data_IF_760054385824
#
_entry.id   IF_760054385824
#
_cell.length_a   1.000
_cell.length_b   1.000
_cell.length_c   1.000
_cell.angle_alpha   90.00
_cell.angle_beta   90.00
_cell.angle_gamma   90.00
#
_symmetry.space_group_name_H-M   'P 1'
#
loop_
_entity.id
_entity.type
_entity.pdbx_description
1 polymer ?
#
# COMPACT_ATOMS: atom_id res chain seq x y z
N UNK A 1 0.53 31.63 -82.02
CA UNK A 1 -0.84 31.77 -82.69
C UNK A 1 -1.82 31.27 -81.58
N UNK A 2 -2.79 32.46 -81.25
CA UNK A 2 -4.18 31.79 -80.29
C UNK A 2 -4.96 31.54 -80.78
N UNK A 3 -5.42 30.95 -79.92
CA UNK A 3 -7.33 30.83 -79.82
C UNK A 3 -8.04 31.13 -78.17
N UNK A 4 -8.53 31.55 -78.24
CA UNK A 4 -9.93 32.31 -76.55
C UNK A 4 -10.86 31.40 -77.57
N UNK A 5 -11.91 31.37 -76.86
CA UNK A 5 -13.32 31.41 -76.56
C UNK A 5 -13.71 30.61 -75.63
N UNK A 6 -14.08 31.17 -74.56
CA UNK A 6 -15.34 31.42 -73.87
C UNK A 6 -16.56 30.46 -74.12
N UNK A 7 -17.81 30.23 -73.53
CA UNK A 7 -18.38 30.86 -72.14
C UNK A 7 -19.95 30.24 -71.90
N UNK A 8 -20.24 30.50 -70.68
CA UNK A 8 -22.06 30.37 -70.50
C UNK A 8 -22.70 28.83 -70.27
N UNK A 9 -23.52 28.92 -69.70
CA UNK A 9 -24.59 29.18 -68.58
C UNK A 9 -25.70 28.56 -68.70
N UNK A 10 -26.00 28.66 -66.68
CA UNK A 10 -27.49 28.73 -66.28
C UNK A 10 -27.45 27.34 -65.30
N UNK A 11 -27.84 27.81 -63.98
CA UNK A 11 -29.24 28.33 -63.39
C UNK A 11 -30.67 27.98 -64.06
N UNK A 12 -31.24 27.42 -63.22
CA UNK A 12 -32.40 27.42 -62.38
C UNK A 12 -32.83 25.75 -62.35
N UNK A 13 -33.79 25.61 -61.37
CA UNK A 13 -34.73 25.85 -59.98
C UNK A 13 -35.24 24.92 -59.13
N UNK A 14 -35.09 25.08 -58.42
CA UNK A 14 -36.07 24.80 -57.12
C UNK A 14 -36.68 23.21 -57.16
N UNK A 15 -36.79 22.64 -55.96
CA UNK A 15 -38.03 21.61 -55.59
C UNK A 15 -37.62 21.22 -54.19
N UNK A 16 -38.43 21.15 -53.45
CA UNK A 16 -38.40 21.08 -51.54
C UNK A 16 -39.02 19.83 -51.70
N UNK A 17 -37.90 18.90 -50.64
CA UNK A 17 -38.71 17.63 -50.14
C UNK A 17 -37.54 17.51 -48.58
N UNK A 18 -38.50 18.08 -47.40
CA UNK A 18 -38.38 17.47 -46.20
C UNK A 18 -38.36 16.39 -46.12
N UNK A 19 -37.32 15.63 -45.58
CA UNK A 19 -36.92 14.11 -44.82
C UNK A 19 -36.07 14.50 -43.91
N UNK A 20 -36.14 14.44 -42.37
CA UNK A 20 -35.90 14.21 -41.10
C UNK A 20 -35.64 13.19 -41.06
N UNK A 21 -33.80 12.90 -41.02
CA UNK A 21 -33.51 11.69 -39.97
C UNK A 21 -32.59 12.50 -38.99
N UNK A 22 -33.00 12.36 -37.41
CA UNK A 22 -31.99 13.08 -36.90
C UNK A 22 -31.14 11.64 -36.24
N UNK A 23 -30.46 11.94 -35.32
CA UNK A 23 -29.89 11.04 -34.64
C UNK A 23 -28.37 10.18 -35.46
N UNK A 24 -26.65 10.25 -34.93
CA UNK A 24 -26.66 10.43 -33.45
C UNK A 24 -25.33 10.43 -33.38
N UNK A 25 -24.75 11.64 -32.65
CA UNK A 25 -23.68 11.78 -32.27
C UNK A 25 -23.57 10.70 -31.48
N UNK A 26 -22.20 9.72 -31.41
CA UNK A 26 -21.64 8.36 -30.74
C UNK A 26 -20.96 9.34 -30.00
N UNK A 27 -21.40 9.79 -28.81
CA UNK A 27 -20.60 10.16 -27.60
C UNK A 27 -19.82 8.87 -27.05
N UNK A 28 -18.88 8.40 -27.23
CA UNK A 28 -18.79 7.37 -26.59
C UNK A 28 -17.73 7.35 -25.21
N UNK A 29 -18.80 7.64 -24.59
CA UNK A 29 -19.16 7.58 -23.30
C UNK A 29 -18.94 5.89 -22.98
N UNK A 30 -17.62 5.62 -23.22
CA UNK A 30 -16.95 4.57 -22.25
C UNK A 30 -17.93 4.06 -20.77
N UNK A 31 -19.17 3.52 -20.88
CA UNK A 31 -19.66 3.63 -19.88
C UNK A 31 -18.29 2.57 -18.90
N UNK A 32 -18.14 3.05 -17.75
CA UNK A 32 -17.31 2.45 -16.62
C UNK A 32 -18.24 1.20 -16.60
N UNK A 33 -17.85 0.09 -17.06
CA UNK A 33 -18.67 -1.40 -16.44
C UNK A 33 -18.47 -1.27 -14.99
N UNK A 34 -19.32 -0.67 -14.12
CA UNK A 34 -19.01 -1.17 -13.05
C UNK A 34 -19.95 -2.21 -13.01
N UNK A 35 -18.48 -3.09 -12.20
CA UNK A 35 -18.47 -4.30 -11.41
C UNK A 35 -19.90 -3.96 -10.24
N UNK A 36 -20.59 -4.67 -10.69
CA UNK A 36 -21.80 -4.55 -9.12
C UNK A 36 -20.99 -5.42 -8.14
N UNK A 37 -19.88 -4.84 -7.59
CA UNK A 37 -18.96 -5.67 -6.07
C UNK A 37 -20.13 -5.01 -5.39
N UNK A 38 -21.11 -6.01 -5.23
CA UNK A 38 -21.92 -5.68 -4.13
C UNK A 38 -20.84 -6.19 -2.67
N UNK A 39 -21.03 -5.09 -1.97
CA UNK A 39 -19.60 -5.29 -0.55
C UNK A 39 -20.25 -5.71 0.21
N UNK A 40 -19.53 -7.17 0.17
CA UNK A 40 -19.71 -8.47 1.21
C UNK A 40 -20.02 -8.08 2.36
N UNK A 41 -21.03 -8.83 3.10
CA UNK A 41 -21.72 -8.57 4.35
C UNK A 41 -20.10 -8.90 4.96
N UNK A 42 -20.57 -7.89 6.41
CA UNK A 42 -19.30 -7.67 7.13
C UNK A 42 -18.16 -7.01 6.88
N UNK A 43 -18.19 -6.94 5.83
CA UNK A 43 -16.13 -6.35 5.32
C UNK A 43 -15.29 -5.30 6.24
N UNK A 44 -16.74 -4.93 6.50
CA UNK A 44 -15.91 -3.39 7.51
C UNK A 44 -16.15 -3.70 8.78
N UNK A 45 -16.66 -4.56 9.07
CA UNK A 45 -16.73 -5.18 10.86
C UNK A 45 -16.70 -6.02 11.24
N UNK A 46 -16.24 -7.06 10.51
CA UNK A 46 -15.84 -8.75 10.55
C UNK A 46 -14.28 -9.01 10.57
N UNK A 47 -14.12 -9.21 11.79
CA UNK A 47 -12.27 -9.34 11.64
C UNK A 47 -11.91 -11.02 11.22
N UNK A 48 -10.89 -11.15 10.04
CA UNK A 48 -10.29 -12.45 9.67
C UNK A 48 -9.28 -13.05 10.44
N UNK A 49 -9.93 -13.70 11.65
CA UNK A 49 -9.02 -14.21 12.82
C UNK A 49 -8.97 -15.54 12.59
N UNK A 50 -8.20 -16.55 13.09
CA UNK A 50 -7.52 -17.80 13.31
C UNK A 50 -8.78 -18.68 14.49
N UNK A 51 -9.14 -19.96 13.77
CA UNK A 51 -9.93 -20.35 15.33
C UNK A 51 -9.40 -20.54 16.28
N UNK A 52 -8.37 -20.62 16.47
CA UNK A 52 -7.44 -20.91 17.66
C UNK A 52 -7.11 -19.73 19.02
N UNK A 53 -7.90 -18.37 18.55
CA UNK A 53 -7.89 -17.17 18.67
C UNK A 53 -9.12 -16.53 19.07
N UNK A 54 -10.41 -17.30 19.00
CA UNK A 54 -11.72 -16.89 19.50
C UNK A 54 -11.72 -17.05 20.89
N UNK A 55 -11.24 -17.37 21.53
CA UNK A 55 -11.45 -17.47 23.07
C UNK A 55 -10.22 -16.56 23.78
N UNK A 56 -9.23 -15.53 22.67
CA UNK A 56 -8.73 -15.20 23.06
C UNK A 56 -8.70 -13.89 24.19
N UNK A 57 -8.09 -13.04 25.22
CA UNK A 57 -9.12 -12.07 26.09
C UNK A 57 -8.81 -10.84 25.52
N UNK A 58 -7.76 -10.85 24.69
CA UNK A 58 -6.78 -9.56 24.20
C UNK A 58 -8.30 -9.28 23.05
N UNK A 59 -8.00 -10.52 22.28
CA UNK A 59 -9.13 -10.70 20.88
C UNK A 59 -10.32 -10.36 21.64
N UNK A 60 -11.22 -10.74 22.39
CA UNK A 60 -12.34 -10.49 23.28
C UNK A 60 -12.74 -8.67 23.72
N UNK A 61 -11.38 -8.71 24.14
CA UNK A 61 -11.41 -6.77 24.35
C UNK A 61 -11.16 -6.09 23.01
N UNK A 62 -10.93 -6.40 21.84
CA UNK A 62 -10.85 -5.49 20.83
C UNK A 62 -11.90 -5.39 20.31
N UNK A 63 -12.85 -7.18 20.39
CA UNK A 63 -14.07 -7.04 19.59
C UNK A 63 -15.15 -6.00 20.99
N UNK A 64 -14.74 -6.15 21.85
CA UNK A 64 -15.48 -4.50 22.98
C UNK A 64 -15.23 -3.66 22.71
N UNK A 65 -14.42 -2.97 22.37
CA UNK A 65 -13.25 -1.78 21.51
C UNK A 65 -13.97 -1.31 20.36
N UNK A 66 -15.00 -2.56 19.60
CA UNK A 66 -15.45 -2.16 18.13
C UNK A 66 -16.95 -1.38 18.60
N UNK A 67 -17.44 -1.86 20.08
CA UNK A 67 -18.33 -1.16 20.33
C UNK A 67 -18.61 0.31 20.49
N UNK A 68 -20.25 0.85 19.51
CA UNK A 68 -20.05 2.39 18.71
C UNK A 68 -19.25 2.79 17.53
N UNK A 69 -18.11 1.75 17.18
CA UNK A 69 -17.65 2.13 15.83
C UNK A 69 -18.45 1.71 14.55
N UNK A 70 -18.36 2.22 13.64
CA UNK A 70 -18.82 2.00 12.48
C UNK A 70 -18.21 0.88 11.41
N UNK A 71 -17.13 0.92 11.97
CA UNK A 71 -15.83 0.01 11.12
C UNK A 71 -14.88 -0.37 11.89
N UNK A 72 -13.94 -1.46 11.35
CA UNK A 72 -12.47 -1.95 11.69
C UNK A 72 -11.14 -0.53 11.70
N UNK A 73 -11.35 0.07 10.55
CA UNK A 73 -10.82 1.06 10.14
C UNK A 73 -10.88 2.73 11.50
N UNK A 74 -12.44 2.73 11.59
CA UNK A 74 -12.66 3.71 13.10
C UNK A 74 -12.07 3.16 14.18
N UNK A 75 -12.28 1.88 14.17
CA UNK A 75 -11.44 0.72 15.65
C UNK A 75 -10.13 1.44 15.64
N UNK A 76 -9.16 1.24 14.20
CA UNK A 76 -7.77 1.50 14.20
C UNK A 76 -7.12 3.15 13.99
N UNK A 77 -7.81 3.80 14.06
CA UNK A 77 -8.35 5.61 14.39
C UNK A 77 -8.34 5.56 15.38
N UNK A 78 -9.08 5.26 16.50
CA UNK A 78 -9.04 5.36 18.07
C UNK A 78 -7.45 4.54 18.37
N UNK A 79 -7.06 3.88 18.06
CA UNK A 79 -5.96 3.07 18.34
C UNK A 79 -4.85 4.38 18.08
N UNK A 80 -4.65 4.52 16.61
CA UNK A 80 -3.45 5.20 16.42
C UNK A 80 -3.27 6.49 17.38
N UNK A 81 -4.72 7.44 17.80
CA UNK A 81 -5.05 8.66 18.25
C UNK A 81 -4.48 8.82 19.44
N UNK A 82 -4.42 7.10 20.50
CA UNK A 82 -4.18 6.62 21.36
C UNK A 82 -2.60 6.66 21.75
N UNK A 83 -2.02 5.79 20.44
CA UNK A 83 -0.73 5.67 20.35
C UNK A 83 0.43 6.82 20.15
N UNK A 84 -0.54 7.76 19.29
CA UNK A 84 0.25 9.10 19.19
C UNK A 84 0.71 9.89 21.00
N UNK A 85 -0.20 9.56 21.31
CA UNK A 85 0.22 9.86 22.98
C UNK A 85 1.10 8.85 23.98
N UNK A 86 0.63 7.71 23.46
CA UNK A 86 1.66 6.53 24.31
C UNK A 86 1.96 5.75 23.31
N UNK A 87 2.92 5.53 22.71
CA UNK A 87 3.46 4.20 22.08
C UNK A 87 4.34 3.82 22.99
N UNK A 88 4.73 4.12 24.30
CA UNK A 88 5.16 3.06 25.14
C UNK A 88 5.68 1.32 24.49
N UNK A 89 6.36 0.63 25.21
CA UNK A 89 6.37 -0.81 24.80
C UNK A 89 5.61 -1.49 25.50
N UNK A 90 4.57 -1.12 27.05
CA UNK A 90 3.64 -1.17 27.83
C UNK A 90 2.34 -1.06 26.77
N UNK A 91 2.10 -0.07 26.19
CA UNK A 91 0.65 0.40 25.53
C UNK A 91 0.08 -0.57 25.23
N UNK A 92 -1.57 -0.74 25.47
CA UNK A 92 -2.21 -1.75 25.60
C UNK A 92 -2.89 -1.65 24.22
N UNK A 93 -2.92 -1.15 23.25
CA UNK A 93 -2.65 -0.68 21.89
C UNK A 93 -1.75 -1.40 21.06
N UNK A 94 -0.63 -1.21 21.46
CA UNK A 94 0.23 -2.05 20.71
C UNK A 94 -0.24 -3.65 21.49
N UNK A 95 0.26 -4.01 22.42
CA UNK A 95 -0.09 -5.75 22.54
C UNK A 95 -1.89 -5.82 21.88
N UNK A 96 -2.72 -4.99 21.66
CA UNK A 96 -4.07 -5.27 21.13
C UNK A 96 -3.33 -5.43 19.55
N UNK A 97 -2.45 -4.44 18.95
CA UNK A 97 -2.40 -4.76 17.44
C UNK A 97 -1.42 -6.22 17.13
N UNK A 98 0.07 -6.29 18.29
CA UNK A 98 0.68 -7.76 18.70
C UNK A 98 -0.44 -8.55 18.60
N UNK A 99 -1.13 -8.74 19.15
CA UNK A 99 -2.51 -9.74 19.10
C UNK A 99 -3.45 -10.23 17.95
N UNK A 100 -4.06 -8.94 17.25
CA UNK A 100 -4.57 -8.80 15.93
C UNK A 100 -3.46 -9.47 15.24
N UNK A 101 -2.05 -8.96 14.82
CA UNK A 101 -1.37 -9.40 13.92
C UNK A 101 -0.83 -11.51 14.31
N UNK A 102 -0.67 -11.57 15.25
CA UNK A 102 -0.57 -12.95 15.60
C UNK A 102 -1.85 -13.81 15.20
N UNK A 103 -3.32 -13.12 15.66
CA UNK A 103 -4.43 -14.21 15.17
C UNK A 103 -5.07 -13.93 13.75
N UNK A 104 -4.58 -13.11 13.08
CA UNK A 104 -4.74 -12.96 11.67
C UNK A 104 -4.07 -14.10 10.22
N UNK A 105 -4.96 -14.26 9.32
CA UNK A 105 -4.30 -15.15 8.76
C UNK A 105 -3.31 -14.53 7.86
N UNK A 106 -2.57 -14.59 6.92
CA UNK A 106 -1.45 -14.49 5.41
C UNK A 106 -2.69 -15.12 3.99
N UNK A 107 -2.60 -14.39 3.04
CA UNK A 107 -2.96 -14.85 2.19
C UNK A 107 -2.17 -14.97 1.33
N UNK A 108 -2.52 -16.15 0.85
CA UNK A 108 -1.59 -16.76 -0.44
C UNK A 108 -1.36 -15.48 -1.74
N UNK A 109 -1.87 -14.44 -1.54
CA UNK A 109 -2.27 -13.76 -2.84
C UNK A 109 -2.78 -12.37 -2.51
N UNK A 110 -1.73 -11.15 -2.85
CA UNK A 110 -1.97 -9.94 -2.27
C UNK A 110 -1.28 -9.41 -3.91
N UNK A 111 -2.36 -8.93 -4.64
CA UNK A 111 -2.08 -8.49 -5.56
C UNK A 111 -2.94 -7.32 -6.01
N UNK A 112 -2.32 -5.98 -7.12
CA UNK A 112 -2.63 -4.76 -7.60
C UNK A 112 -2.30 -3.15 -6.33
N UNK A 113 -3.14 -2.14 -6.15
CA UNK A 113 -2.49 -1.26 -5.62
C UNK A 113 -3.73 -0.95 -4.03
N UNK A 114 -2.62 -1.21 -3.13
CA UNK A 114 -3.50 -0.86 -1.48
C UNK A 114 -2.75 0.34 -1.15
N UNK A 115 -3.79 1.43 -0.69
CA UNK A 115 -3.60 2.47 -0.24
C UNK A 115 -2.92 2.33 1.31
N UNK A 116 -2.05 3.14 1.67
CA UNK A 116 -1.48 3.07 3.27
C UNK A 116 -1.66 3.85 4.37
N UNK A 117 -1.98 3.39 5.17
CA UNK A 117 -1.75 4.06 6.44
C UNK A 117 -0.76 4.35 7.50
N UNK A 118 0.47 4.71 7.79
CA UNK A 118 1.27 4.47 9.24
C UNK A 118 0.07 4.55 10.56
N UNK A 119 0.03 3.38 11.26
CA UNK A 119 -1.04 3.51 12.37
C UNK A 119 0.55 3.77 13.83
N UNK A 120 1.41 3.36 13.69
CA UNK A 120 2.20 3.45 14.72
C UNK A 120 3.77 3.40 14.48
N UNK A 121 4.78 4.31 14.75
CA UNK A 121 5.97 3.56 14.69
C UNK A 121 6.53 3.81 16.19
N UNK A 122 6.96 2.58 17.07
CA UNK A 122 7.71 2.93 17.85
C UNK A 122 8.99 3.28 18.14
N UNK A 123 8.78 3.85 19.30
CA UNK A 123 10.22 4.79 20.10
C UNK A 123 11.09 3.89 20.40
N UNK A 124 12.16 3.86 20.08
CA UNK A 124 13.24 2.74 20.60
C UNK A 124 14.48 3.15 20.29
N UNK A 125 15.36 3.31 20.86
CA UNK A 125 16.97 3.34 20.40
C UNK A 125 17.40 2.20 19.95
N UNK A 126 16.52 2.89 18.41
CA UNK A 126 17.73 1.95 17.20
C UNK A 126 18.77 2.25 17.00
N UNK A 127 20.03 2.07 15.75
CA UNK A 127 20.67 2.54 15.33
C UNK A 127 20.81 3.35 14.13
N UNK A 128 19.65 3.32 13.74
CA UNK A 128 18.66 4.49 12.89
C UNK A 128 17.97 5.08 13.02
N UNK A 129 17.49 4.87 14.43
CA UNK A 129 16.54 5.09 15.27
C UNK A 129 15.99 6.88 14.91
N UNK A 130 17.15 7.31 15.44
CA UNK A 130 17.17 9.15 15.82
C UNK A 130 16.83 9.34 14.44
N UNK A 131 17.39 9.08 13.12
CA UNK A 131 17.02 9.51 11.95
C UNK A 131 15.90 9.14 11.28
N UNK A 132 15.47 7.94 11.44
CA UNK A 132 14.44 7.41 11.35
C UNK A 132 12.84 7.84 12.01
N UNK A 133 13.36 7.81 13.11
CA UNK A 133 11.87 8.88 13.67
C UNK A 133 11.66 9.65 13.18
N UNK A 134 12.74 10.54 12.85
CA UNK A 134 12.46 12.09 12.31
C UNK A 134 12.18 12.18 11.10
N UNK A 135 12.56 11.13 9.99
CA UNK A 135 12.39 11.04 8.60
C UNK A 135 10.49 10.51 8.64
N UNK A 136 10.20 9.39 9.55
CA UNK A 136 8.97 9.03 9.79
C UNK A 136 8.00 9.54 10.41
N UNK A 137 8.64 10.50 11.62
CA UNK A 137 7.64 11.55 12.52
C UNK A 137 7.10 12.58 11.38
N UNK A 138 7.23 12.95 10.26
CA UNK A 138 6.71 13.44 9.41
C UNK A 138 5.80 12.56 8.47
N UNK A 139 5.81 10.76 8.76
CA UNK A 139 4.71 9.97 7.85
C UNK A 139 4.21 9.60 8.81
N UNK A 140 3.78 10.12 9.90
CA UNK A 140 2.34 10.03 11.00
C UNK A 140 1.78 11.29 10.79
N UNK A 141 0.23 10.90 10.27
CA UNK A 141 -0.65 11.70 9.69
C UNK A 141 -1.68 12.23 8.83
N UNK A 142 -1.96 13.12 8.81
CA UNK A 142 -3.24 13.25 7.41
C UNK A 142 -2.48 13.83 6.52
N UNK A 143 -0.78 13.80 6.37
CA UNK A 143 0.06 14.36 5.29
C UNK A 143 1.08 13.60 4.86
N UNK A 144 0.72 12.65 5.55
CA UNK A 144 1.83 11.57 5.26
C UNK A 144 2.50 11.36 3.71
N UNK A 145 3.74 11.14 3.56
CA UNK A 145 4.18 10.85 2.13
C UNK A 145 4.02 9.78 1.90
N UNK A 146 3.89 8.34 1.90
CA UNK A 146 3.67 7.45 1.89
C UNK A 146 2.40 7.01 1.74
N UNK A 147 2.04 6.72 0.88
CA UNK A 147 0.36 6.55 0.32
C UNK A 147 0.62 4.99 -0.02
N UNK A 148 0.77 3.97 -0.04
CA UNK A 148 0.20 2.78 -0.25
C UNK A 148 1.74 1.80 -0.86
N UNK A 149 1.37 0.87 -1.42
CA UNK A 149 2.21 -0.19 -2.28
C UNK A 149 1.13 -0.93 -3.43
N UNK A 150 1.96 -0.71 -4.03
CA UNK A 150 1.54 -2.07 -5.45
C UNK A 150 2.26 -3.64 -5.24
N UNK A 151 1.60 -4.24 -6.08
CA UNK A 151 1.99 -5.67 -6.02
C UNK A 151 1.48 -6.08 -7.31
N UNK A 152 2.56 -6.79 -8.01
CA UNK A 152 2.41 -6.74 -9.39
C UNK A 152 2.99 -8.31 -9.22
N UNK A 153 2.31 -9.62 -9.85
CA UNK A 153 2.88 -10.98 -9.68
C UNK A 153 4.13 -10.94 -10.57
N UNK A 154 5.24 -11.59 -10.41
CA UNK A 154 6.83 -11.23 -10.69
C UNK A 154 6.71 -12.12 -11.91
N UNK A 155 7.23 -12.19 -12.66
CA UNK A 155 8.05 -13.34 -13.82
C UNK A 155 9.26 -14.26 -12.98
N UNK A 156 9.34 -15.37 -13.66
CA UNK A 156 10.24 -16.11 -13.04
C UNK A 156 11.75 -15.77 -13.29
N UNK A 157 11.86 -14.96 -14.58
CA UNK A 157 13.53 -14.78 -15.30
C UNK A 157 13.78 -13.43 -14.07
N UNK A 158 12.62 -12.12 -13.59
CA UNK A 158 12.58 -11.43 -13.13
C UNK A 158 12.88 -11.36 -11.62
N UNK A 159 12.20 -12.91 -11.07
CA UNK A 159 12.57 -13.10 -9.74
C UNK A 159 13.65 -13.56 -9.48
N UNK A 160 14.46 -14.60 -10.13
CA UNK A 160 16.14 -14.85 -10.41
C UNK A 160 16.75 -13.65 -10.70
N UNK A 161 16.25 -12.93 -11.37
CA UNK A 161 17.55 -11.61 -11.67
C UNK A 161 17.13 -10.73 -9.77
N UNK A 162 16.05 -10.43 -9.54
CA UNK A 162 16.00 -9.92 -8.31
C UNK A 162 16.61 -10.86 -6.83
N UNK A 163 16.29 -12.27 -6.85
CA UNK A 163 16.86 -13.20 -5.64
C UNK A 163 17.92 -13.50 -5.87
N UNK A 164 18.93 -13.32 -6.78
CA UNK A 164 20.54 -13.74 -7.34
C UNK A 164 20.13 -15.68 -7.27
N UNK A 165 19.09 -15.64 -7.82
CA UNK A 165 18.50 -17.43 -8.37
C UNK A 165 18.18 -18.04 -6.60
N UNK A 166 18.12 -17.54 -5.75
CA UNK A 166 17.62 -17.95 -4.53
C UNK A 166 16.11 -18.56 -4.80
N UNK A 167 15.20 -17.48 -4.68
CA UNK A 167 13.66 -18.12 -5.09
C UNK A 167 13.64 -18.46 -6.59
N UNK A 168 12.80 -19.59 -6.41
CA UNK A 168 12.86 -20.09 -7.67
C UNK A 168 10.92 -20.48 -7.83
N UNK A 169 10.07 -19.73 -7.34
CA UNK A 169 9.46 -19.06 -7.76
C UNK A 169 8.05 -20.53 -7.56
N UNK A 170 8.68 -21.13 -6.25
CA UNK A 170 7.78 -22.38 -5.88
C UNK A 170 6.61 -21.81 -5.41
N UNK A 171 6.18 -21.23 -4.73
CA UNK A 171 5.09 -20.08 -4.35
C UNK A 171 4.92 -18.62 -5.15
N UNK A 172 3.40 -18.51 -5.27
CA UNK A 172 3.33 -16.96 -5.98
C UNK A 172 3.68 -16.43 -5.25
N UNK A 173 4.35 -15.27 -5.77
CA UNK A 173 5.50 -14.16 -5.66
C UNK A 173 5.60 -12.67 -6.83
N UNK A 174 5.27 -11.86 -6.14
CA UNK A 174 5.31 -10.45 -6.48
C UNK A 174 6.00 -9.89 -6.55
N UNK A 175 6.49 -8.93 -7.78
CA UNK A 175 7.36 -7.77 -7.45
C UNK A 175 6.28 -6.34 -6.81
N UNK A 176 6.88 -5.78 -5.67
CA UNK A 176 6.21 -4.60 -4.76
C UNK A 176 6.98 -3.61 -5.07
N UNK A 177 6.39 -1.81 -4.78
CA UNK A 177 6.96 -0.92 -4.67
C UNK A 177 6.10 -0.23 -3.75
N UNK A 178 6.66 0.53 -3.27
CA UNK A 178 6.27 1.83 -2.32
C UNK A 178 5.28 2.57 -2.82
N UNK A 179 4.29 3.25 -2.77
CA UNK A 179 4.00 4.85 -3.56
C UNK A 179 3.85 5.99 -2.67
N UNK A 180 3.91 6.92 -3.37
CA UNK A 180 3.98 8.14 -2.57
C UNK A 180 3.75 9.27 -3.20
N UNK A 181 2.54 10.24 -2.05
CA UNK A 181 1.81 11.14 -2.36
C UNK A 181 2.44 12.49 -2.16
N UNK A 182 2.69 13.75 -2.84
CA UNK A 182 2.96 14.80 -2.67
C UNK A 182 1.76 15.33 -1.62
N UNK A 183 1.41 16.28 -1.17
CA UNK A 183 0.15 17.70 -0.38
C UNK A 183 1.31 19.01 -0.83
N UNK A 184 0.79 19.77 -1.84
CA UNK A 184 1.22 20.73 -2.07
C UNK A 184 1.41 21.96 -1.58
N UNK A 185 0.01 21.86 -0.74
CA UNK A 185 -0.05 23.32 0.30
C UNK A 185 0.20 22.25 1.62
N UNK A 186 1.33 21.53 1.86
CA UNK A 186 1.93 20.85 3.05
C UNK A 186 3.73 20.99 3.19
N UNK A 187 4.21 22.38 3.07
CA UNK A 187 5.64 22.50 3.33
C UNK A 187 6.22 21.36 3.73
N UNK A 188 6.17 20.66 4.76
CA UNK A 188 6.18 19.47 5.81
C UNK A 188 6.46 18.20 5.28
N UNK A 189 5.42 17.84 3.99
CA UNK A 189 5.02 16.66 3.00
C UNK A 189 6.28 17.13 1.94
N UNK A 190 6.10 17.97 1.56
CA UNK A 190 7.12 18.69 0.46
C UNK A 190 8.23 18.33 0.78
N UNK A 191 8.67 18.93 2.11
CA UNK A 191 10.25 18.60 2.80
C UNK A 191 10.68 16.96 2.76
N UNK A 192 9.98 16.10 3.39
CA UNK A 192 9.78 14.58 3.56
C UNK A 192 9.98 14.23 2.09
N UNK A 193 9.05 14.82 1.11
CA UNK A 193 9.32 14.07 -0.11
C UNK A 193 10.32 14.22 -0.58
N UNK A 194 10.59 15.54 -0.61
CA UNK A 194 12.16 15.75 -1.12
C UNK A 194 13.45 15.35 -1.12
N UNK A 195 13.16 14.91 0.84
CA UNK A 195 14.48 13.94 1.64
C UNK A 195 14.23 12.60 0.92
N UNK A 196 12.68 11.44 0.93
CA UNK A 196 12.86 10.36 0.44
C UNK A 196 12.97 10.68 -0.65
N UNK A 197 12.88 11.49 -1.46
CA UNK A 197 13.24 11.19 -3.07
C UNK A 197 14.84 11.50 -3.74
N UNK A 198 15.46 12.45 -3.01
CA UNK A 198 17.14 11.89 -2.65
C UNK A 198 17.71 10.38 -1.95
N UNK A 199 16.55 10.04 -1.07
CA UNK A 199 17.03 8.99 -0.46
C UNK A 199 16.77 7.37 -0.67
N UNK A 200 15.60 7.09 -1.23
CA UNK A 200 14.82 6.20 -2.31
C UNK A 200 15.12 6.15 -3.78
N UNK A 201 15.47 7.19 -4.53
CA UNK A 201 15.22 7.57 -5.90
C UNK A 201 14.59 7.17 -6.05
N UNK A 202 12.97 8.04 -5.56
CA UNK A 202 11.95 7.69 -6.05
C UNK A 202 11.38 8.56 -7.53
N UNK A 203 10.62 7.68 -8.28
CA UNK A 203 10.94 7.98 -9.60
C UNK A 203 9.39 8.43 -9.73
N UNK A 204 8.92 9.22 -11.00
CA UNK A 204 7.28 9.83 -10.59
C UNK A 204 6.40 8.73 -11.37
N UNK A 205 5.28 8.61 -10.97
CA UNK A 205 4.22 7.70 -11.54
C UNK A 205 3.78 8.23 -12.71
N UNK A 206 4.06 7.36 -13.44
CA UNK A 206 3.04 7.68 -14.90
C UNK A 206 1.66 8.14 -14.90
N UNK A 207 1.51 9.00 -15.45
CA UNK A 207 -0.07 9.72 -15.70
C UNK A 207 -1.22 8.88 -15.88
N UNK A 208 -1.33 8.02 -15.82
CA UNK A 208 -2.24 6.68 -15.69
C UNK A 208 -2.92 6.55 -14.32
N UNK A 209 -1.32 6.72 -13.69
CA UNK A 209 -1.22 5.42 -12.26
C UNK A 209 -1.93 6.69 -11.31
N UNK A 210 -0.95 8.04 -11.46
CA UNK A 210 -1.49 9.45 -11.10
C UNK A 210 -2.83 9.62 -11.11
N UNK A 211 -3.49 9.68 -12.35
CA UNK A 211 -5.39 9.59 -12.15
C UNK A 211 -5.75 8.76 -11.59
N UNK A 212 -5.11 7.54 -11.97
CA UNK A 212 -6.24 6.08 -11.09
C UNK A 212 -6.41 6.00 -9.69
N UNK A 213 -4.61 6.41 -8.92
CA UNK A 213 -4.71 6.19 -7.80
C UNK A 213 -4.24 7.36 -6.57
N UNK A 214 -3.86 8.02 -7.73
CA UNK A 214 -3.79 9.47 -6.73
C UNK A 214 -2.54 9.58 -5.78
N UNK A 215 -1.16 8.98 -6.26
CA UNK A 215 0.43 9.09 -5.91
C UNK A 215 1.12 9.60 -6.96
N UNK A 216 1.73 9.96 -6.53
CA UNK A 216 2.84 10.98 -7.29
C UNK A 216 4.15 9.93 -7.84
N UNK A 217 4.83 9.56 -6.99
CA UNK A 217 5.86 8.94 -6.62
C UNK A 217 5.63 7.48 -6.38
N UNK A 218 6.62 6.36 -7.21
CA UNK A 218 7.26 5.24 -6.98
C UNK A 218 8.82 5.08 -6.27
N UNK A 219 8.88 4.11 -5.32
CA UNK A 219 10.31 3.38 -5.02
C UNK A 219 10.21 2.49 -4.06
N UNK A 220 11.30 2.13 -3.46
CA UNK A 220 11.62 1.02 -2.51
C UNK A 220 11.12 -0.08 -3.05
N UNK A 221 11.88 -0.72 -4.13
CA UNK A 221 11.47 -2.21 -4.40
C UNK A 221 11.22 -3.39 -3.30
N UNK A 222 10.51 -4.43 -3.64
CA UNK A 222 10.53 -5.05 -2.43
C UNK A 222 10.31 -7.07 -3.02
N UNK A 223 10.61 -8.02 -2.59
CA UNK A 223 10.27 -9.27 -3.32
C UNK A 223 8.98 -9.71 -2.24
N UNK A 224 7.60 -9.48 -2.53
CA UNK A 224 6.69 -10.32 -1.77
C UNK A 224 5.89 -11.72 -2.08
N UNK A 225 6.17 -12.62 -0.82
CA UNK A 225 5.34 -13.66 -0.79
C UNK A 225 5.01 -14.37 0.25
N UNK A 226 4.21 -15.53 0.38
CA UNK A 226 4.20 -16.18 1.75
C UNK A 226 5.32 -16.90 2.28
N UNK A 227 5.63 -16.76 3.50
CA UNK A 227 6.72 -17.35 4.08
C UNK A 227 6.32 -17.29 5.33
N UNK A 228 7.79 -17.72 6.24
CA UNK A 228 7.40 -18.00 7.95
C UNK A 228 8.13 -16.45 8.19
N UNK A 229 7.20 -15.99 9.68
CA UNK A 229 7.61 -14.35 10.12
C UNK A 229 9.08 -14.41 10.82
N UNK A 230 9.72 -13.45 10.39
CA UNK A 230 10.97 -13.03 11.06
C UNK A 230 10.99 -12.50 12.80
N UNK A 231 9.51 -12.40 12.86
CA UNK A 231 9.38 -12.13 14.61
C UNK A 231 9.45 -13.29 15.39
N UNK A 232 10.54 -13.44 16.08
CA UNK A 232 10.86 -14.43 17.19
C UNK A 232 9.34 -14.43 17.88
N UNK A 233 8.82 -13.92 18.49
CA UNK A 233 7.77 -14.42 18.79
C UNK A 233 7.03 -15.23 18.28
N UNK A 234 6.69 -15.34 17.15
CA UNK A 234 5.70 -15.61 16.44
C UNK A 234 6.32 -16.70 15.20
N UNK A 235 7.86 -17.07 15.29
CA UNK A 235 8.32 -17.44 14.29
C UNK A 235 7.71 -18.58 13.08
N UNK A 236 7.02 -20.06 13.97
CA UNK A 236 6.16 -20.99 12.74
C UNK A 236 4.79 -19.91 12.21
N UNK A 237 4.46 -18.55 12.44
CA UNK A 237 3.82 -18.16 11.94
C UNK A 237 3.64 -17.73 10.75
N UNK A 238 2.88 -18.47 9.86
CA UNK A 238 2.53 -17.58 8.56
C UNK A 238 1.97 -16.54 8.16
N UNK A 239 3.22 -15.58 7.30
CA UNK A 239 2.74 -14.43 7.37
C UNK A 239 2.67 -13.56 5.38
N UNK A 240 2.36 -12.56 4.31
CA UNK A 240 3.04 -12.34 3.57
C UNK A 240 4.19 -11.58 3.76
N UNK A 241 5.28 -12.13 3.64
CA UNK A 241 6.28 -11.04 3.76
C UNK A 241 6.64 -10.48 2.82
N UNK A 242 7.31 -9.13 2.77
CA UNK A 242 8.12 -8.18 2.27
C UNK A 242 9.20 -7.85 2.18
N UNK A 243 10.22 -8.68 1.37
CA UNK A 243 11.65 -8.39 1.57
C UNK A 243 12.19 -7.48 0.31
N UNK A 244 12.44 -6.61 0.95
CA UNK A 244 13.34 -5.69 0.70
C UNK A 244 14.83 -5.13 0.64
N UNK A 245 15.48 -6.72 1.02
CA UNK A 245 17.26 -6.64 1.37
C UNK A 245 18.07 -7.16 0.17
N UNK A 246 17.13 -7.88 -0.33
CA UNK A 246 17.97 -8.59 -2.05
C UNK A 246 18.27 -7.36 -2.89
N UNK A 247 19.98 -7.64 -2.95
CA UNK A 247 21.10 -6.77 -3.18
C UNK A 247 20.44 -5.86 -4.75
N UNK A 248 19.92 -6.68 -5.30
CA UNK A 248 19.59 -6.32 -6.88
C UNK A 248 18.49 -5.88 -7.01
N UNK A 249 17.31 -5.32 -5.94
CA UNK A 249 16.76 -4.38 -5.70
C UNK A 249 17.28 -3.06 -5.67
N UNK A 250 18.69 -2.87 -4.94
CA UNK A 250 19.07 -1.77 -5.50
C UNK A 250 18.93 -0.77 -3.90
N UNK A 251 17.86 -1.34 -2.99
CA UNK A 251 17.66 -0.24 -1.96
C UNK A 251 18.53 0.27 -1.36
N UNK A 252 18.52 1.63 -0.34
CA UNK A 252 19.69 2.38 0.07
C UNK A 252 19.31 1.76 1.52
N UNK A 253 20.42 2.27 2.58
CA UNK A 253 19.49 2.01 3.97
C UNK A 253 18.50 3.05 4.04
N UNK A 254 17.30 3.04 4.68
CA UNK A 254 17.18 1.40 6.27
C UNK A 254 17.00 0.55 5.48
N UNK A 255 16.07 0.72 3.87
CA UNK A 255 15.28 -0.14 3.33
C UNK A 255 15.89 -1.93 3.04
N UNK A 256 17.39 -1.70 2.87
CA UNK A 256 17.98 -2.78 2.49
C UNK A 256 18.06 -3.44 4.00
N UNK A 257 17.83 -3.27 5.02
CA UNK A 257 17.96 -4.03 6.42
C UNK A 257 16.33 -4.45 6.54
N UNK A 258 15.35 -3.98 5.49
CA UNK A 258 13.68 -4.24 6.05
C UNK A 258 13.35 -4.82 6.18
N UNK A 259 12.06 -5.34 6.46
CA UNK A 259 11.08 -6.61 5.83
C UNK A 259 10.06 -6.46 6.52
N UNK A 260 9.33 -6.33 5.69
CA UNK A 260 7.46 -5.74 6.49
C UNK A 260 6.90 -7.12 6.36
N UNK A 261 5.78 -7.12 7.13
CA UNK A 261 5.23 -8.54 7.22
C UNK A 261 3.34 -7.96 7.37
N UNK A 262 2.87 -8.21 6.56
CA UNK A 262 1.55 -8.13 6.13
C UNK A 262 0.42 -9.45 6.71
N UNK A 263 -1.13 -9.58 7.83
CA UNK A 263 -1.49 -10.60 7.59
C UNK A 263 -3.11 -9.70 6.75
N UNK A 264 -3.86 -10.59 6.92
CA UNK A 264 -5.73 -10.11 6.02
C UNK A 264 -6.20 -10.11 7.71
N UNK A 265 -6.58 -8.57 8.17
CA UNK A 265 -7.43 -8.49 9.05
C UNK A 265 -8.91 -8.50 8.84
N UNK A 266 -9.06 -7.82 7.65
CA UNK A 266 -10.87 -7.99 7.15
C UNK A 266 -10.70 -8.35 5.29
N UNK A 267 -11.79 -8.30 4.94
CA UNK A 267 -11.39 -8.85 3.49
C UNK A 267 -11.04 -7.00 2.63
N UNK A 268 -9.63 -7.56 1.97
CA UNK A 268 -9.34 -5.85 1.28
C UNK A 268 -8.35 -5.32 2.88
N UNK A 269 -8.36 -5.35 4.01
CA UNK A 269 -7.81 -4.50 4.85
C UNK A 269 -7.09 -5.64 5.14
N UNK A 270 -5.25 -5.17 5.47
CA UNK A 270 -3.91 -5.83 5.97
C UNK A 270 -3.57 -4.86 7.22
N UNK A 271 -3.32 -5.88 8.32
CA UNK A 271 -2.24 -5.36 8.79
C UNK A 271 -0.89 -5.65 9.03
N UNK A 272 -0.25 -4.75 8.88
CA UNK A 272 1.42 -4.56 8.48
C UNK A 272 2.48 -4.36 10.20
N UNK A 273 3.48 -5.17 10.02
CA UNK A 273 4.45 -4.74 10.60
C UNK A 273 5.98 -4.56 9.86
N UNK A 274 6.91 -3.84 10.42
CA UNK A 274 7.91 -3.33 10.25
C UNK A 274 9.12 -3.86 10.80
N UNK A 275 10.07 -4.62 10.26
CA UNK A 275 10.92 -5.11 10.99
C UNK A 275 11.96 -4.76 10.11
N UNK A 276 13.18 -4.25 11.20
CA UNK A 276 14.94 -3.90 10.71
C UNK A 276 15.58 -4.51 11.38
N UNK A 277 16.42 -5.26 10.84
CA UNK A 277 17.87 -5.85 11.10
C UNK A 277 18.52 -4.73 11.89
N UNK A 278 18.72 -5.40 12.84
CA UNK A 278 19.83 -4.36 14.05
C UNK A 278 21.37 -5.09 14.35
N UNK A 279 21.54 -6.43 13.50
CA UNK A 279 22.74 -7.14 13.58
C UNK A 279 23.34 -7.50 11.98
N UNK A 280 24.49 -7.61 11.53
CA UNK A 280 25.24 -7.61 10.21
C UNK A 280 24.87 -6.41 8.89
N UNK A 281 24.61 -5.10 9.54
CA UNK A 281 24.16 -4.24 8.98
C UNK A 281 25.11 -3.67 7.95
N UNK A 282 26.44 -4.21 7.73
CA UNK A 282 27.63 -4.34 7.36
C UNK A 282 28.10 -5.19 6.00
N UNK A 283 26.60 -6.07 6.15
CA UNK A 283 27.22 -7.20 5.34
C UNK A 283 25.90 -7.19 4.15
N UNK A 284 26.04 -7.44 2.94
CA UNK A 284 24.76 -7.89 1.92
C UNK A 284 23.81 -9.27 2.57
N UNK A 285 22.80 -8.94 2.19
CA UNK A 285 21.35 -9.66 2.95
C UNK A 285 22.07 -11.10 2.22
N UNK A 286 22.15 -12.18 3.18
CA UNK A 286 22.05 -13.55 2.92
C UNK A 286 20.75 -14.52 3.02
N UNK A 287 20.12 -14.52 1.93
CA UNK A 287 18.85 -15.58 2.24
C UNK A 287 19.03 -16.85 2.67
N UNK A 288 20.34 -17.86 3.09
CA UNK A 288 20.44 -18.58 3.43
C UNK A 288 20.91 -18.76 5.46
N UNK A 289 20.67 -17.47 5.59
CA UNK A 289 21.19 -17.28 7.22
C UNK A 289 20.06 -17.09 7.37
N UNK A 290 20.30 -17.72 9.20
CA UNK A 290 18.62 -17.61 9.94
C UNK A 290 18.33 -16.23 10.40
N UNK A 291 16.96 -15.80 9.65
CA UNK A 291 16.58 -14.61 10.38
C UNK A 291 17.17 -14.24 11.73
N UNK A 292 17.36 -14.79 12.57
CA UNK A 292 17.79 -14.64 14.23
C UNK A 292 18.56 -13.92 14.02
N UNK A 293 19.41 -14.17 13.33
CA UNK A 293 20.82 -13.72 13.14
C UNK A 293 20.90 -12.04 13.07
N UNK A 294 20.24 -11.57 12.24
CA UNK A 294 19.67 -10.40 12.21
C UNK A 294 19.35 -9.42 13.04
N UNK A 295 18.65 -9.52 14.22
CA UNK A 295 18.14 -9.82 15.36
C UNK A 295 17.17 -8.54 14.74
N UNK A 296 16.06 -8.97 14.05
CA UNK A 296 15.15 -8.04 13.72
C UNK A 296 14.45 -7.61 14.47
N UNK A 297 14.26 -5.86 14.61
CA UNK A 297 13.05 -5.55 16.11
C UNK A 297 11.75 -4.90 15.01
N UNK A 298 10.66 -5.08 15.73
CA UNK A 298 9.74 -4.61 15.24
C UNK A 298 9.43 -2.70 15.39
N UNK A 299 9.63 -2.22 14.40
CA UNK A 299 9.59 -0.60 14.57
C UNK A 299 8.24 -0.12 14.39
N UNK A 300 7.04 -0.99 13.94
CA UNK A 300 6.06 0.12 13.96
C UNK A 300 4.93 -0.92 13.81
N UNK A 301 3.78 -0.27 13.13
CA UNK A 301 2.87 -0.79 12.29
C UNK A 301 2.23 -0.22 11.50
N UNK A 302 1.22 -0.55 10.55
CA UNK A 302 0.89 0.20 8.91
C UNK A 302 -0.56 -0.79 8.83
N UNK A 303 -1.75 -0.27 7.87
CA UNK A 303 -2.48 -0.59 7.48
C UNK A 303 -2.11 -0.96 5.80
N UNK A 304 -2.58 -1.69 5.02
CA UNK A 304 -2.89 -1.58 3.53
C UNK A 304 -4.22 -1.86 3.26
N UNK A 305 -4.90 -1.09 2.33
CA UNK A 305 -6.33 -1.05 2.22
C UNK A 305 -6.51 -0.86 0.79
N UNK A 306 -7.42 -1.39 0.33
CA UNK A 306 -8.03 -1.95 -1.15
C UNK A 306 -9.03 -0.27 -1.35
N UNK A 307 -9.98 0.02 -2.20
CA UNK A 307 -10.81 1.20 -2.80
C UNK A 307 -11.77 1.24 -1.69
N UNK A 308 -12.66 0.58 -1.62
CA UNK A 308 -13.82 0.60 -0.89
C UNK A 308 -13.09 1.10 0.73
N UNK A 309 -12.02 0.44 1.20
CA UNK A 309 -11.27 0.79 2.29
C UNK A 309 -10.78 2.07 2.58
N UNK A 310 -10.42 2.24 1.35
CA UNK A 310 -9.73 3.86 0.90
C UNK A 310 -11.37 4.67 0.93
N UNK A 311 -12.29 4.51 0.48
CA UNK A 311 -13.16 5.26 0.79
C UNK A 311 -13.74 5.22 2.12
N UNK A 312 -13.42 4.31 3.08
CA UNK A 312 -14.01 4.70 4.72
C UNK A 312 -12.83 5.39 5.14
N UNK A 313 -11.67 5.39 4.78
CA UNK A 313 -10.75 6.05 5.01
C UNK A 313 -10.99 7.62 4.76
N UNK A 314 -11.05 7.99 3.04
CA UNK A 314 -11.76 9.44 3.33
C UNK A 314 -12.24 9.91 4.14
N UNK A 315 -13.46 9.24 4.51
CA UNK A 315 -14.05 9.69 5.24
C UNK A 315 -14.24 9.76 6.51
N UNK A 316 -12.97 8.76 7.31
CA UNK A 316 -12.70 8.88 8.86
C UNK A 316 -11.42 9.83 9.23
N UNK A 317 -10.93 10.53 7.83
CA UNK A 317 -9.63 11.29 7.97
C UNK A 317 -9.91 12.57 7.22
N UNK A 318 -11.03 13.35 7.25
CA UNK A 318 -11.09 14.00 6.58
C UNK A 318 -9.64 14.87 6.53
N UNK A 319 -9.22 15.30 5.62
CA UNK A 319 -8.08 16.34 5.43
C UNK A 319 -8.76 17.84 5.26
N UNK A 320 -8.10 18.52 6.32
CA UNK A 320 -8.82 20.12 7.01
C UNK A 320 -8.45 20.47 5.62
N UNK A 321 -9.73 21.16 5.03
CA UNK A 321 -9.76 22.06 4.19
C UNK A 321 -9.55 23.29 3.96
#
# INVERSE_FOLDING_TARGET
MPRKKDTRRNIQRHGFLLVFVGLTFLCACTSKEGRDESIPQGKFTEFRLDAQCEHDPLISEIKRDMEGKTSILHLMKSYLEKLEKDASPDSPCLKKLEKLFACCQAKERVEGHFYGITVVLKKGEHPYGGFLNRLWATTVGNVSPWDGKIFDPIEPGQLRFYTEGFEKGEVPTFLGINCFKKYDESLLNLTSMAALNFWMNLKDAPEEEKQKYGYDKKGGLFIARKAKSVNPKNSDKEVFQLNYRWRKLENLPPNRYLIDEIVLMADGLYLGQLFYATAHLLEDYNPERSPFEYRYENFGYFLLMDDQWNEERERLFPRDQ
#
